data_IF_371932803365
#
_entry.id   IF_371932803365
#
_cell.length_a   1.000
_cell.length_b   1.000
_cell.length_c   1.000
_cell.angle_alpha   90.00
_cell.angle_beta   90.00
_cell.angle_gamma   90.00
#
_symmetry.space_group_name_H-M   'P 1'
#
loop_
_entity.id
_entity.type
_entity.pdbx_description
1 polymer ?
#
# COMPACT_ATOMS: atom_id res chain seq x y z
N UNK A 1 15.29 23.29 -10.93
CA UNK A 1 14.82 23.00 -10.03
C UNK A 1 13.35 22.86 -9.60
N UNK A 2 12.79 21.94 -9.06
CA UNK A 2 11.31 22.30 -9.14
C UNK A 2 11.06 22.23 -7.42
N UNK A 3 10.31 23.39 -7.17
CA UNK A 3 10.12 23.65 -5.38
C UNK A 3 8.85 23.16 -5.31
N UNK A 4 9.41 21.92 -4.33
CA UNK A 4 8.57 21.24 -3.58
C UNK A 4 7.22 22.03 -3.10
N UNK A 5 5.62 21.77 -3.45
CA UNK A 5 4.59 22.08 -2.85
C UNK A 5 4.97 22.36 -0.99
N UNK A 6 5.23 21.29 -0.46
CA UNK A 6 4.98 21.57 0.89
C UNK A 6 6.17 20.62 1.47
N UNK A 7 6.80 20.26 2.44
CA UNK A 7 7.83 19.31 3.04
C UNK A 7 6.74 18.95 4.36
N UNK A 8 6.24 17.94 4.61
CA UNK A 8 5.87 17.29 6.31
C UNK A 8 7.06 17.83 7.43
N UNK A 9 6.46 17.85 8.36
CA UNK A 9 7.31 17.89 9.62
C UNK A 9 6.75 16.91 10.69
N UNK A 10 7.57 15.70 10.50
CA UNK A 10 7.19 14.58 11.30
C UNK A 10 7.79 15.02 12.57
N UNK A 11 8.66 15.27 13.00
CA UNK A 11 9.06 15.77 14.22
C UNK A 11 9.54 17.28 14.70
N UNK A 12 9.94 17.46 15.93
CA UNK A 12 10.30 19.21 16.30
C UNK A 12 11.62 19.50 15.52
N UNK A 13 12.44 17.73 16.38
CA UNK A 13 14.11 17.82 15.74
C UNK A 13 14.70 18.34 13.68
N UNK A 14 12.88 17.61 13.23
CA UNK A 14 13.01 17.28 11.73
C UNK A 14 12.53 19.30 11.52
N UNK A 15 12.42 19.90 11.98
CA UNK A 15 11.51 20.82 12.39
C UNK A 15 13.15 22.20 12.31
N UNK A 16 13.36 21.90 13.25
CA UNK A 16 15.10 22.50 13.17
C UNK A 16 16.14 22.27 12.35
N UNK A 17 16.17 21.02 11.79
CA UNK A 17 16.78 20.83 10.76
C UNK A 17 16.36 21.11 9.19
N UNK A 18 14.97 21.35 9.28
CA UNK A 18 14.59 22.12 7.94
C UNK A 18 14.83 24.09 8.02
N UNK A 19 14.81 24.46 9.25
CA UNK A 19 15.47 25.87 9.57
C UNK A 19 16.68 25.63 9.29
N UNK A 20 17.72 25.19 9.90
CA UNK A 20 19.00 25.22 9.71
C UNK A 20 19.40 25.04 8.53
N UNK A 21 18.90 24.20 7.53
CA UNK A 21 19.27 24.43 6.00
C UNK A 21 18.96 24.96 5.02
N UNK A 22 17.36 25.29 5.49
CA UNK A 22 16.85 26.86 4.57
C UNK A 22 17.57 27.73 5.18
N UNK A 23 17.96 28.48 6.16
CA UNK A 23 18.83 28.80 6.45
C UNK A 23 20.41 29.27 5.71
N UNK A 24 20.75 28.10 5.52
CA UNK A 24 22.26 28.38 5.07
C UNK A 24 22.02 27.96 3.42
N UNK A 25 21.26 27.30 2.64
CA UNK A 25 20.71 27.41 1.08
C UNK A 25 19.91 29.03 1.14
N UNK A 26 19.73 29.85 2.16
CA UNK A 26 18.48 31.05 1.35
C UNK A 26 17.53 30.36 0.80
N UNK A 27 17.05 29.64 0.82
CA UNK A 27 15.37 29.36 0.06
C UNK A 27 14.53 29.04 1.25
N UNK A 28 13.26 29.83 0.81
CA UNK A 28 12.15 29.78 1.31
C UNK A 28 11.20 28.36 1.11
N UNK A 29 10.96 27.44 2.40
CA UNK A 29 10.53 26.27 2.41
C UNK A 29 9.06 26.61 3.04
N UNK A 30 8.06 25.78 2.24
CA UNK A 30 7.06 25.70 2.61
C UNK A 30 6.79 24.37 3.83
N UNK A 31 6.26 24.15 5.13
CA UNK A 31 6.05 23.18 6.18
C UNK A 31 4.54 22.51 6.46
N UNK A 32 4.34 21.31 6.35
CA UNK A 32 2.78 21.22 6.90
C UNK A 32 3.70 20.32 8.07
N UNK A 33 2.57 20.79 9.25
CA UNK A 33 2.89 20.04 10.65
C UNK A 33 2.03 19.11 10.27
N UNK A 34 2.86 17.84 10.34
CA UNK A 34 1.76 16.15 10.51
C UNK A 34 1.56 16.33 11.99
N UNK A 35 0.24 15.72 12.31
CA UNK A 35 -0.46 15.87 13.49
C UNK A 35 -0.76 14.35 13.77
N UNK A 36 -0.65 13.55 14.84
CA UNK A 36 -1.47 12.48 15.12
C UNK A 36 -3.25 12.86 15.70
N UNK A 37 -3.93 12.13 15.32
CA UNK A 37 -4.96 12.48 15.82
C UNK A 37 -5.96 11.55 16.70
N UNK A 38 -5.12 10.69 17.00
CA UNK A 38 -5.26 9.60 17.82
C UNK A 38 -6.43 8.93 17.90
N UNK A 39 -7.16 8.97 16.42
CA UNK A 39 -8.06 8.15 16.35
C UNK A 39 -7.94 6.46 15.98
N UNK A 40 -8.64 5.90 16.39
CA UNK A 40 -8.50 4.04 16.09
C UNK A 40 -8.94 4.21 14.55
N UNK A 41 -7.96 3.61 13.89
CA UNK A 41 -8.53 2.64 12.47
C UNK A 41 -8.05 1.51 12.29
N UNK A 42 -8.65 0.98 11.98
CA UNK A 42 -9.37 -0.82 12.25
C UNK A 42 -8.78 -1.54 11.39
N UNK A 43 -7.83 -1.03 10.73
CA UNK A 43 -7.20 -1.85 9.40
C UNK A 43 -6.14 -2.14 10.43
N UNK A 44 -5.62 -1.86 11.23
CA UNK A 44 -4.14 -3.47 11.64
C UNK A 44 -4.47 -2.80 13.39
N UNK A 45 -4.32 -4.28 13.84
CA UNK A 45 -4.40 -4.33 15.50
C UNK A 45 -3.33 -3.83 16.32
N UNK A 46 -2.26 -3.54 15.04
CA UNK A 46 -1.23 -2.65 15.60
C UNK A 46 -1.18 -1.45 16.05
N UNK A 47 -1.80 -1.04 15.17
CA UNK A 47 -1.25 0.89 14.94
C UNK A 47 -2.38 1.53 16.29
N UNK A 48 -2.47 1.12 17.28
CA UNK A 48 -3.35 1.67 17.85
C UNK A 48 -3.95 2.96 19.12
N UNK A 49 -2.45 3.79 18.69
CA UNK A 49 -2.30 4.50 19.26
C UNK A 49 -1.57 5.90 19.15
N UNK A 50 -1.40 6.97 20.11
CA UNK A 50 0.36 7.47 19.84
C UNK A 50 1.28 6.97 20.61
N UNK A 51 0.99 5.76 21.35
CA UNK A 51 1.80 4.57 21.83
C UNK A 51 2.65 3.74 21.00
N UNK A 52 1.91 3.54 19.67
CA UNK A 52 2.44 2.72 18.78
C UNK A 52 2.57 3.25 17.07
N UNK A 53 2.07 4.46 17.07
CA UNK A 53 2.55 5.52 15.67
C UNK A 53 4.05 5.99 16.29
N UNK A 54 4.65 5.36 15.12
CA UNK A 54 6.18 6.52 15.43
C UNK A 54 5.94 7.72 14.54
N UNK A 55 5.00 8.38 13.65
CA UNK A 55 4.99 9.75 13.03
C UNK A 55 4.23 10.45 13.18
N UNK A 56 4.26 11.46 12.79
CA UNK A 56 3.85 12.71 13.54
C UNK A 56 3.72 13.15 14.72
N UNK A 57 3.47 14.49 15.03
CA UNK A 57 3.24 15.43 16.31
C UNK A 57 2.48 14.87 17.59
N UNK A 58 2.41 14.86 18.41
CA UNK A 58 1.10 14.41 19.45
C UNK A 58 0.38 15.61 19.11
N UNK A 59 -1.03 15.60 19.62
CA UNK A 59 -1.61 17.04 19.16
C UNK A 59 -1.65 18.05 20.28
N UNK A 60 -0.88 17.61 21.45
CA UNK A 60 -0.85 18.68 22.63
C UNK A 60 0.34 19.43 22.47
N UNK A 61 1.27 18.65 21.30
CA UNK A 61 2.44 19.68 20.63
C UNK A 61 2.56 20.68 20.08
N UNK A 62 1.32 20.03 19.49
CA UNK A 62 1.06 21.31 18.03
C UNK A 62 1.18 22.44 18.01
N UNK A 63 1.42 23.12 19.01
CA UNK A 63 0.88 25.06 19.28
C UNK A 63 2.10 25.17 19.77
N UNK A 64 3.08 24.44 20.76
CA UNK A 64 4.67 24.72 20.54
C UNK A 64 5.41 24.66 19.49
N UNK A 65 5.16 23.30 18.69
CA UNK A 65 6.03 23.38 17.89
C UNK A 65 5.66 24.50 16.90
N UNK A 66 4.39 24.82 16.09
CA UNK A 66 3.58 25.51 15.04
C UNK A 66 4.86 27.51 15.23
N UNK A 67 4.44 27.53 17.31
CA UNK A 67 4.66 28.91 17.46
C UNK A 67 6.74 28.96 17.04
N UNK A 68 7.20 28.15 17.16
CA UNK A 68 8.89 28.22 16.74
C UNK A 68 8.73 29.07 15.18
N UNK A 69 7.88 28.48 14.18
CA UNK A 69 7.64 28.79 13.00
C UNK A 69 7.83 30.13 12.90
N UNK A 70 6.94 31.04 13.44
CA UNK A 70 7.22 32.49 13.25
C UNK A 70 8.64 33.16 13.56
N UNK A 71 9.54 32.50 14.18
CA UNK A 71 11.12 32.94 14.16
C UNK A 71 12.09 32.46 13.13
N UNK A 72 11.39 31.54 11.97
CA UNK A 72 12.09 30.88 11.30
C UNK A 72 11.73 31.53 9.41
N UNK A 73 13.00 32.59 9.49
CA UNK A 73 12.82 33.26 8.17
C UNK A 73 12.43 32.64 7.00
N UNK A 74 12.91 31.75 6.96
CA UNK A 74 12.98 30.49 5.23
C UNK A 74 11.47 29.99 5.53
N UNK A 75 11.18 29.33 6.62
CA UNK A 75 9.81 28.88 6.68
C UNK A 75 8.52 29.19 6.59
N UNK A 76 7.70 28.17 5.81
CA UNK A 76 6.56 29.16 6.19
C UNK A 76 5.74 27.96 6.45
N UNK A 77 4.85 28.08 7.40
CA UNK A 77 4.15 27.06 7.69
C UNK A 77 2.61 27.46 7.25
N UNK A 78 2.31 26.58 6.63
CA UNK A 78 1.67 26.56 5.42
C UNK A 78 0.00 25.64 5.80
N UNK A 79 -0.08 24.22 6.78
CA UNK A 79 -1.16 23.57 7.09
C UNK A 79 -0.49 22.75 7.73
N UNK A 80 -1.84 21.49 8.41
CA UNK A 80 -1.64 20.42 9.23
C UNK A 80 -1.68 19.43 7.87
N UNK A 81 -0.61 18.19 8.58
CA UNK A 81 -1.34 16.99 7.73
C UNK A 81 -1.59 16.07 8.84
N UNK A 82 -2.25 14.84 8.17
CA UNK A 82 -2.33 13.81 8.85
C UNK A 82 -2.26 12.44 7.94
N UNK A 83 -2.27 11.37 8.32
CA UNK A 83 -2.63 9.92 7.66
C UNK A 83 -2.95 9.30 8.60
N UNK A 84 -4.69 8.87 8.33
CA UNK A 84 -5.62 8.15 9.17
C UNK A 84 -5.11 6.36 8.92
N UNK A 85 -4.28 5.73 7.93
CA UNK A 85 -4.08 4.54 7.52
C UNK A 85 -3.86 4.15 6.57
N UNK A 86 -3.72 2.94 5.93
CA UNK A 86 -4.26 1.93 5.06
C UNK A 86 -5.03 0.90 4.83
N UNK A 87 -5.85 1.51 3.54
CA UNK A 87 -6.79 -0.28 3.41
C UNK A 87 -7.84 0.34 4.18
N UNK A 88 -8.21 1.44 4.85
CA UNK A 88 -9.38 1.63 5.91
C UNK A 88 -10.93 1.43 5.54
N UNK A 89 -11.39 0.71 6.16
CA UNK A 89 -12.71 -0.54 5.37
C UNK A 89 -14.15 1.13 5.58
N UNK A 90 -14.06 1.48 6.46
CA UNK A 90 -15.12 2.26 7.18
C UNK A 90 -14.77 4.26 6.72
N UNK A 91 -15.90 5.06 6.84
CA UNK A 91 -15.84 6.58 6.63
C UNK A 91 -15.54 7.40 7.78
N UNK A 92 -16.19 6.36 8.93
CA UNK A 92 -16.07 7.58 10.41
C UNK A 92 -14.66 7.45 10.71
N UNK A 93 -13.65 6.58 10.85
CA UNK A 93 -12.46 7.11 11.00
C UNK A 93 -11.73 8.38 10.06
N UNK A 94 -12.02 8.47 9.27
CA UNK A 94 -11.36 9.35 8.53
C UNK A 94 -12.96 10.74 8.87
N UNK A 95 -13.81 10.81 9.10
CA UNK A 95 -14.69 11.62 9.70
C UNK A 95 -13.95 12.50 11.12
N UNK A 96 -13.78 11.21 11.88
CA UNK A 96 -13.28 11.26 13.08
C UNK A 96 -12.38 12.55 12.96
N UNK A 97 -10.74 11.38 12.49
CA UNK A 97 -9.50 12.39 12.38
C UNK A 97 -9.66 13.63 11.68
N UNK A 98 -10.02 13.97 10.98
CA UNK A 98 -10.88 15.21 10.07
C UNK A 98 -11.07 16.02 10.89
N UNK A 99 -12.23 15.71 11.57
CA UNK A 99 -12.95 16.82 12.54
C UNK A 99 -11.38 17.40 13.91
N UNK A 100 -11.11 16.42 14.13
CA UNK A 100 -9.65 16.32 15.25
C UNK A 100 -8.61 17.66 14.43
N UNK A 101 -8.27 17.59 13.24
CA UNK A 101 -7.38 17.79 12.70
C UNK A 101 -7.90 19.31 12.21
N UNK A 102 -8.94 19.74 12.02
CA UNK A 102 -9.96 20.68 11.56
C UNK A 102 -9.67 21.67 13.03
N UNK A 103 -10.22 21.17 14.06
CA UNK A 103 -10.24 21.84 15.36
C UNK A 103 -8.67 21.90 15.68
N UNK A 104 -7.87 21.31 15.32
CA UNK A 104 -6.15 21.83 15.87
C UNK A 104 -6.03 23.00 14.94
N UNK A 105 -6.25 23.11 13.76
CA UNK A 105 -6.14 24.28 12.86
C UNK A 105 -6.64 25.46 12.85
N UNK A 106 -7.78 25.61 13.17
CA UNK A 106 -8.75 26.32 13.74
C UNK A 106 -8.02 27.20 15.23
N UNK A 107 -7.94 26.09 16.05
CA UNK A 107 -7.37 26.47 17.47
C UNK A 107 -5.87 27.61 16.79
N UNK A 108 -5.11 26.69 15.94
CA UNK A 108 -3.71 27.43 15.56
C UNK A 108 -3.91 28.97 15.22
N UNK A 109 -4.93 28.98 13.97
CA UNK A 109 -4.84 30.15 13.59
C UNK A 109 -5.69 31.11 14.66
N UNK A 110 -6.43 31.02 15.15
CA UNK A 110 -6.55 31.96 16.15
C UNK A 110 -5.86 32.13 17.04
N UNK A 111 -4.76 31.78 17.82
CA UNK A 111 -3.52 31.70 18.59
C UNK A 111 -2.51 32.03 18.11
N UNK A 112 -1.86 31.85 17.28
CA UNK A 112 -0.82 32.34 16.39
C UNK A 112 -1.38 33.62 15.30
N UNK A 113 -2.35 34.12 14.98
CA UNK A 113 -2.54 35.01 14.49
C UNK A 113 -1.84 35.05 13.06
N UNK A 114 -2.36 33.39 12.46
CA UNK A 114 -2.17 33.04 11.15
C UNK A 114 -3.69 32.41 10.27
N UNK A 115 -3.07 32.18 9.23
CA UNK A 115 -4.22 31.29 8.18
C UNK A 115 -3.66 30.28 7.39
N UNK A 116 -4.40 29.58 7.79
CA UNK A 116 -3.58 28.05 6.94
C UNK A 116 -3.90 28.63 5.53
N UNK A 117 -2.97 27.82 4.21
CA UNK A 117 -3.51 27.65 2.60
C UNK A 117 -4.25 26.40 2.79
N UNK A 118 -3.46 24.87 3.31
CA UNK A 118 -4.05 24.16 3.15
C UNK A 118 -4.39 23.45 4.24
N UNK A 119 -5.45 21.87 4.01
CA UNK A 119 -5.06 20.78 5.13
C UNK A 119 -5.29 19.77 4.40
N UNK A 120 -4.01 18.88 4.69
CA UNK A 120 -3.92 17.52 4.60
C UNK A 120 -4.53 16.50 5.00
N UNK A 121 -4.68 15.78 4.61
CA UNK A 121 -6.02 15.14 5.22
C UNK A 121 -5.36 13.49 4.82
N UNK A 122 -4.69 13.24 4.04
CA UNK A 122 -3.32 11.84 3.57
C UNK A 122 -4.41 11.16 3.00
N UNK A 123 -3.41 9.62 2.96
CA UNK A 123 -4.78 8.69 2.08
C UNK A 123 -5.14 7.75 2.70
N UNK A 124 -5.39 6.51 2.22
CA UNK A 124 -5.95 5.44 2.84
C UNK A 124 -7.70 5.00 2.25
N UNK A 125 -7.71 5.48 1.28
CA UNK A 125 -8.94 4.73 0.74
C UNK A 125 -8.72 3.91 0.21
N UNK A 126 -9.50 3.07 0.23
CA UNK A 126 -9.30 1.27 0.16
C UNK A 126 -9.65 0.90 -1.28
N UNK A 127 -9.00 -0.22 -1.55
CA UNK A 127 -9.68 -1.16 -3.29
C UNK A 127 -10.09 -2.17 -2.43
N UNK A 128 -11.36 -2.89 -3.40
CA UNK A 128 -11.64 -4.27 -3.40
C UNK A 128 -10.62 -5.07 -3.79
N UNK A 129 -10.05 -6.20 -2.91
CA UNK A 129 -9.60 -7.49 -3.21
C UNK A 129 -10.18 -8.41 -3.15
N UNK A 130 -11.76 -8.67 -2.71
CA UNK A 130 -12.43 -9.71 -2.80
C UNK A 130 -13.57 -8.67 -3.19
N UNK A 131 -14.45 -9.38 -4.12
CA UNK A 131 -15.95 -8.43 -4.79
C UNK A 131 -16.95 -9.11 -4.34
N UNK A 132 -18.16 -8.17 -4.34
CA UNK A 132 -19.51 -8.65 -4.30
C UNK A 132 -20.05 -9.72 -4.36
N UNK A 133 -19.00 -10.79 -5.60
CA UNK A 133 -19.76 -12.28 -5.62
C UNK A 133 -19.46 -13.02 -4.56
N UNK A 134 -18.86 -12.84 -3.41
CA UNK A 134 -17.99 -13.55 -2.40
C UNK A 134 -18.54 -13.44 -0.95
N UNK A 135 -19.76 -13.12 -1.06
CA UNK A 135 -20.20 -12.17 0.46
C UNK A 135 -20.22 -13.79 0.75
N UNK A 136 -19.81 -13.70 2.44
CA UNK A 136 -20.06 -15.26 2.97
C UNK A 136 -18.68 -16.01 2.76
N UNK A 137 -17.59 -15.99 2.10
CA UNK A 137 -15.89 -16.57 1.89
C UNK A 137 -15.23 -16.71 3.22
N UNK A 138 -15.70 -15.81 4.12
CA UNK A 138 -14.87 -15.47 5.46
C UNK A 138 -13.20 -15.04 4.91
N UNK A 139 -13.06 -13.66 5.70
CA UNK A 139 -11.40 -13.37 5.66
C UNK A 139 -11.48 -11.70 6.41
N UNK A 140 -10.24 -11.48 6.60
CA UNK A 140 -10.34 -10.17 7.04
C UNK A 140 -10.89 -9.18 6.45
N UNK A 141 -11.98 -8.61 7.28
CA UNK A 141 -13.09 -7.27 6.44
C UNK A 141 -12.42 -6.58 5.64
N UNK A 142 -11.03 -5.97 5.58
CA UNK A 142 -10.16 -4.88 5.09
C UNK A 142 -10.35 -5.63 3.57
N UNK A 143 -10.69 -6.96 3.35
CA UNK A 143 -10.58 -7.18 1.89
C UNK A 143 -11.65 -6.50 1.00
N UNK A 144 -12.72 -6.59 1.42
CA UNK A 144 -14.23 -5.78 1.25
C UNK A 144 -14.34 -4.90 1.99
N UNK A 145 -13.52 -4.05 1.48
CA UNK A 145 -14.12 -2.46 2.17
C UNK A 145 -15.41 -1.81 1.96
N UNK A 146 -16.29 -1.25 2.68
CA UNK A 146 -17.51 -0.69 3.00
C UNK A 146 -17.57 0.15 2.12
N UNK A 147 -16.37 1.22 1.95
CA UNK A 147 -16.38 2.69 1.18
C UNK A 147 -15.67 2.70 0.38
N UNK A 148 -15.76 3.61 -0.23
CA UNK A 148 -15.42 3.78 -2.04
C UNK A 148 -14.47 5.51 -1.72
N UNK A 149 -14.45 6.02 -2.97
CA UNK A 149 -13.61 7.15 -2.81
C UNK A 149 -14.96 8.31 -2.49
N UNK A 150 -15.55 8.65 -2.98
CA UNK A 150 -16.61 9.29 -2.88
C UNK A 150 -17.49 9.29 -1.05
N UNK A 151 -17.44 8.12 -0.48
CA UNK A 151 -17.86 8.14 1.08
C UNK A 151 -16.56 8.71 1.31
N UNK A 152 -15.25 8.45 1.30
CA UNK A 152 -13.96 9.36 1.46
C UNK A 152 -14.10 10.20 1.50
N UNK A 153 -14.22 11.30 0.26
CA UNK A 153 -14.76 12.82 0.43
C UNK A 153 -15.77 13.18 1.07
N UNK A 154 -16.87 12.73 1.16
CA UNK A 154 -17.82 13.16 2.10
C UNK A 154 -17.54 13.05 3.12
N UNK A 155 -16.98 12.39 3.90
CA UNK A 155 -16.50 12.31 5.40
C UNK A 155 -15.61 13.70 5.87
N UNK A 156 -14.90 13.25 4.77
CA UNK A 156 -13.07 14.24 4.13
C UNK A 156 -13.84 16.38 4.41
N UNK A 157 -15.02 16.78 3.31
CA UNK A 157 -15.27 17.65 2.72
C UNK A 157 -16.57 17.95 3.70
N UNK A 158 -17.38 17.65 4.50
CA UNK A 158 -18.47 18.08 5.71
C UNK A 158 -17.59 18.29 6.87
N UNK A 159 -16.14 17.69 7.10
CA UNK A 159 -16.11 18.32 8.71
C UNK A 159 -14.85 19.42 7.86
N UNK A 160 -13.96 19.70 6.98
CA UNK A 160 -13.45 20.85 6.80
C UNK A 160 -14.16 22.13 6.59
N UNK A 161 -15.52 21.92 5.66
CA UNK A 161 -16.52 23.00 5.49
C UNK A 161 -17.63 23.31 6.67
N UNK A 162 -17.02 22.53 7.62
CA UNK A 162 -17.51 23.01 9.24
C UNK A 162 -16.28 24.35 9.90
N UNK A 163 -15.54 24.35 9.28
CA UNK A 163 -14.19 25.27 9.61
C UNK A 163 -14.33 26.15 8.50
N UNK A 164 -13.76 26.20 7.13
CA UNK A 164 -13.67 27.12 6.38
C UNK A 164 -14.43 26.73 4.77
N UNK A 165 -14.98 27.08 3.70
CA UNK A 165 -14.95 26.23 2.33
C UNK A 165 -13.96 27.04 1.30
N UNK A 166 -12.90 27.40 1.55
CA UNK A 166 -12.10 28.15 0.79
C UNK A 166 -10.88 27.61 1.22
N UNK A 167 -10.77 27.05 1.86
CA UNK A 167 -9.00 26.32 2.18
C UNK A 167 -9.08 25.15 1.03
N UNK A 168 -7.44 24.90 1.03
CA UNK A 168 -7.26 23.91 -0.03
C UNK A 168 -7.12 22.51 0.72
N UNK A 169 -7.99 21.76 0.15
CA UNK A 169 -8.29 20.27 0.61
C UNK A 169 -6.81 19.20 0.36
N UNK A 170 -6.13 18.76 0.60
CA UNK A 170 -4.83 17.96 0.12
C UNK A 170 -5.55 15.85 0.54
N UNK A 171 -5.01 15.55 -0.60
CA UNK A 171 -5.35 13.79 -0.20
C UNK A 171 -4.04 13.10 -0.89
N UNK A 172 -3.70 12.18 -0.53
CA UNK A 172 -2.46 11.54 -0.77
C UNK A 172 -2.80 10.12 -1.41
N UNK A 173 -3.57 9.95 -1.83
CA UNK A 173 -4.32 8.67 -2.26
C UNK A 173 -3.43 7.25 -3.07
N UNK A 174 -2.91 6.86 -2.93
CA UNK A 174 -1.83 5.47 -3.22
C UNK A 174 -2.53 4.59 -4.27
N UNK A 175 -2.62 3.48 -2.86
CA UNK A 175 -3.29 2.25 -3.29
C UNK A 175 -4.75 2.06 -4.13
N UNK A 176 -5.28 3.26 -3.93
CA UNK A 176 -7.07 3.66 -5.02
C UNK A 176 -6.71 3.96 -6.07
N UNK A 177 -5.38 4.38 -6.61
CA UNK A 177 -4.60 5.29 -7.92
C UNK A 177 -4.35 3.95 -8.87
N UNK A 178 -3.78 2.99 -8.01
CA UNK A 178 -3.03 2.04 -9.12
C UNK A 178 -2.78 0.12 -8.53
N UNK A 179 -4.06 0.05 -7.62
CA UNK A 179 -4.50 -1.09 -7.32
C UNK A 179 -4.51 -2.06 -8.03
N UNK A 180 -5.71 -1.54 -8.44
CA UNK A 180 -6.81 -2.55 -9.83
C UNK A 180 -6.00 -2.52 -10.87
N UNK A 181 -5.35 -1.60 -11.27
CA UNK A 181 -4.56 -1.01 -12.42
C UNK A 181 -3.59 -2.05 -13.14
N UNK A 182 -2.90 -3.00 -12.16
CA UNK A 182 -2.03 -3.91 -12.69
C UNK A 182 -2.63 -5.31 -12.57
N UNK A 183 -1.83 -6.48 -13.25
CA UNK A 183 -1.72 -8.04 -13.07
C UNK A 183 -0.40 -8.43 -13.09
N UNK A 184 0.30 -9.61 -12.15
CA UNK A 184 1.05 -10.13 -12.64
C UNK A 184 0.70 -11.50 -13.77
N UNK A 185 1.55 -11.39 -14.38
CA UNK A 185 1.56 -13.01 -15.04
C UNK A 185 2.73 -13.98 -15.19
N UNK A 186 2.29 -14.72 -14.55
CA UNK A 186 3.46 -15.65 -14.65
C UNK A 186 3.26 -17.26 -15.19
N UNK A 187 4.32 -17.72 -15.57
CA UNK A 187 3.85 -19.25 -16.09
C UNK A 187 4.33 -20.42 -14.98
N UNK A 188 2.78 -20.87 -15.11
CA UNK A 188 3.54 -22.59 -14.51
C UNK A 188 4.60 -23.24 -14.94
N UNK A 189 5.32 -24.05 -14.15
CA UNK A 189 6.86 -24.28 -14.76
C UNK A 189 6.72 -25.53 -15.13
N UNK A 190 6.26 -26.12 -13.48
CA UNK A 190 6.13 -27.62 -13.17
C UNK A 190 4.89 -28.01 -12.30
N UNK A 191 4.05 -29.24 -12.54
CA UNK A 191 3.23 -29.41 -11.87
C UNK A 191 3.55 -30.52 -11.35
N UNK A 192 3.48 -31.27 -9.59
CA UNK A 192 3.50 -32.46 -9.15
C UNK A 192 2.21 -32.87 -7.86
N UNK A 193 1.83 -34.43 -7.78
CA UNK A 193 1.35 -34.47 -7.05
C UNK A 193 2.02 -35.31 -5.86
N UNK A 194 1.49 -34.72 -4.87
CA UNK A 194 1.92 -35.47 -3.71
C UNK A 194 1.12 -36.03 -2.87
N UNK A 195 1.35 -37.32 -1.90
CA UNK A 195 0.55 -38.05 -1.33
C UNK A 195 0.97 -38.01 0.16
N UNK A 196 0.09 -37.64 1.11
CA UNK A 196 0.12 -37.58 2.67
C UNK A 196 0.12 -39.17 2.84
N UNK A 197 0.72 -40.08 3.87
CA UNK A 197 0.57 -41.23 4.29
C UNK A 197 0.79 -41.22 6.06
N UNK A 198 -0.50 -42.18 5.99
CA UNK A 198 -0.74 -42.35 7.90
C UNK A 198 0.25 -42.95 8.27
N UNK A 199 0.48 -43.42 9.39
CA UNK A 199 1.93 -43.94 10.51
C UNK A 199 1.72 -45.60 9.92
N UNK A 200 0.27 -45.77 9.74
CA UNK A 200 0.19 -47.12 9.08
C UNK A 200 0.12 -47.43 7.53
N UNK A 201 0.82 -46.48 6.93
CA UNK A 201 1.02 -46.63 5.30
C UNK A 201 -0.75 -46.13 4.80
N UNK A 202 -1.82 -46.10 5.50
CA UNK A 202 -3.07 -45.30 4.37
C UNK A 202 -2.94 -44.17 3.57
N UNK A 203 -3.53 -43.54 2.93
CA UNK A 203 -3.42 -42.67 2.35
C UNK A 203 -3.96 -41.70 3.49
N UNK A 204 -3.88 -40.71 3.91
CA UNK A 204 -4.50 -39.21 4.63
C UNK A 204 -4.98 -38.40 3.60
N UNK A 205 -4.23 -37.99 2.73
CA UNK A 205 -4.90 -36.96 1.88
C UNK A 205 -3.90 -37.23 -0.11
N UNK A 206 -4.24 -36.47 -1.00
CA UNK A 206 -3.13 -36.01 -1.61
C UNK A 206 -3.47 -34.52 -2.61
N UNK A 207 -2.13 -33.84 -3.01
CA UNK A 207 -2.04 -32.65 -2.89
C UNK A 207 -1.77 -32.51 -4.42
N UNK A 208 -2.32 -32.06 -5.35
CA UNK A 208 -1.57 -31.26 -6.77
C UNK A 208 -1.01 -29.92 -6.69
N UNK A 209 0.30 -30.12 -6.60
CA UNK A 209 0.99 -28.32 -6.75
C UNK A 209 1.14 -27.90 -7.98
N UNK A 210 1.30 -26.85 -8.05
CA UNK A 210 1.55 -25.71 -9.53
C UNK A 210 2.65 -25.06 -9.17
N UNK A 211 3.50 -24.89 -9.85
CA UNK A 211 4.89 -24.45 -9.22
C UNK A 211 4.87 -23.30 -10.45
N UNK A 212 5.30 -21.69 -10.23
CA UNK A 212 4.92 -20.55 -11.03
C UNK A 212 6.55 -20.39 -10.75
N UNK A 213 6.70 -19.67 -12.37
CA UNK A 213 7.66 -18.57 -11.71
C UNK A 213 8.36 -17.71 -11.57
N UNK A 214 7.13 -17.67 -10.37
CA UNK A 214 6.97 -15.82 -9.62
C UNK A 214 6.47 -16.81 -8.28
N UNK A 215 7.52 -16.10 -7.22
CA UNK A 215 7.28 -16.40 -5.88
C UNK A 215 6.71 -14.92 -4.83
N UNK A 216 7.07 -15.17 -3.70
CA UNK A 216 7.35 -14.15 -2.72
C UNK A 216 8.21 -12.91 -2.95
N UNK A 217 9.20 -13.09 -3.62
CA UNK A 217 10.23 -12.13 -4.39
C UNK A 217 9.79 -11.43 -5.62
N UNK A 218 8.77 -11.65 -5.91
CA UNK A 218 7.76 -10.78 -7.36
C UNK A 218 6.65 -10.79 -6.56
N UNK A 219 5.84 -10.95 -5.50
CA UNK A 219 4.91 -10.46 -4.80
C UNK A 219 4.87 -10.57 -3.77
N UNK A 220 5.50 -9.89 -2.36
CA UNK A 220 5.90 -10.09 -1.35
C UNK A 220 4.75 -10.52 -0.80
N UNK A 221 4.48 -11.58 0.31
CA UNK A 221 3.25 -11.83 1.19
C UNK A 221 3.31 -11.32 2.58
N UNK A 222 3.61 -10.22 2.99
CA UNK A 222 4.60 -9.32 4.52
C UNK A 222 3.02 -9.56 4.94
N UNK A 223 1.66 -9.82 4.77
CA UNK A 223 0.33 -8.74 5.74
C UNK A 223 -0.73 -9.93 5.17
N UNK A 224 -0.39 -10.94 4.96
CA UNK A 224 -1.68 -12.34 4.67
C UNK A 224 -2.28 -11.88 3.65
N UNK A 225 -2.16 -11.23 2.65
CA UNK A 225 -2.71 -10.61 1.48
C UNK A 225 -3.35 -11.34 0.43
N UNK A 226 -4.69 -10.83 0.19
CA UNK A 226 -5.39 -12.11 -0.77
C UNK A 226 -5.29 -11.46 -2.27
N UNK A 227 -5.34 -12.04 -3.36
CA UNK A 227 -5.20 -11.79 -4.65
C UNK A 227 -5.91 -13.08 -5.15
N UNK A 228 -7.40 -12.77 -6.50
CA UNK A 228 -7.57 -13.35 -7.29
C UNK A 228 -6.69 -13.96 -8.43
N UNK A 229 -6.42 -14.91 -8.38
CA UNK A 229 -5.37 -15.68 -9.15
C UNK A 229 -6.60 -16.82 -10.40
N UNK A 230 -6.36 -16.39 -11.29
CA UNK A 230 -6.83 -17.47 -12.58
C UNK A 230 -6.04 -18.15 -13.94
N UNK A 231 -6.17 -18.99 -14.68
CA UNK A 231 -5.38 -19.51 -15.50
C UNK A 231 -6.30 -18.29 -16.62
N UNK A 232 -5.19 -17.09 -17.07
CA UNK A 232 -5.37 -16.53 -18.00
C UNK A 232 -5.13 -17.56 -19.68
N UNK A 233 -4.37 -18.54 -19.14
CA UNK A 233 -4.75 -19.42 -20.57
C UNK A 233 -5.84 -19.61 -20.89
N UNK A 234 -6.88 -20.27 -20.00
CA UNK A 234 -7.67 -20.94 -19.79
C UNK A 234 -8.87 -20.08 -19.11
N UNK A 235 -9.11 -19.11 -19.25
CA UNK A 235 -9.85 -18.31 -18.63
C UNK A 235 -11.64 -18.93 -18.57
N UNK A 236 -12.16 -19.07 -19.58
CA UNK A 236 -13.29 -19.73 -20.00
C UNK A 236 -13.64 -20.85 -19.47
N UNK A 237 -12.51 -21.83 -19.07
CA UNK A 237 -12.64 -23.34 -18.55
C UNK A 237 -13.30 -22.98 -17.09
N UNK A 238 -13.78 -24.33 -16.41
CA UNK A 238 -14.55 -23.90 -14.80
C UNK A 238 -13.20 -24.36 -14.32
N UNK A 239 -12.85 -23.48 -13.45
CA UNK A 239 -12.18 -23.22 -12.22
C UNK A 239 -12.54 -24.41 -11.06
N UNK A 240 -12.53 -25.09 -10.95
CA UNK A 240 -12.90 -26.43 -9.93
C UNK A 240 -11.87 -27.34 -9.42
N UNK A 241 -10.54 -27.76 -9.73
CA UNK A 241 -9.65 -28.27 -9.46
C UNK A 241 -8.73 -27.29 -8.31
N UNK A 242 -9.02 -27.99 -6.99
CA UNK A 242 -8.32 -27.51 -6.19
C UNK A 242 -7.20 -27.64 -6.21
N UNK A 243 -5.92 -26.71 -6.32
CA UNK A 243 -4.72 -26.88 -5.86
C UNK A 243 -3.49 -26.18 -4.91
N UNK A 244 -2.43 -27.02 -4.73
CA UNK A 244 -1.23 -25.39 -4.14
C UNK A 244 -0.65 -24.82 -5.12
N UNK A 245 -0.79 -23.46 -5.05
CA UNK A 245 0.23 -22.88 -5.72
C UNK A 245 1.77 -22.44 -5.22
N UNK A 246 3.03 -22.82 -5.55
CA UNK A 246 3.92 -22.69 -5.30
C UNK A 246 5.04 -21.97 -6.29
N UNK A 247 6.26 -20.93 -5.56
CA UNK A 247 7.24 -20.29 -6.48
C UNK A 247 8.18 -20.96 -6.61
N UNK A 248 9.35 -20.53 -7.65
CA UNK A 248 10.55 -20.86 -7.71
C UNK A 248 11.71 -20.69 -6.45
N UNK A 249 11.43 -20.22 -5.69
CA UNK A 249 12.88 -20.01 -5.01
C UNK A 249 12.53 -21.24 -3.94
N UNK A 250 14.16 -21.50 -3.78
CA UNK A 250 14.51 -22.46 -3.07
C UNK A 250 14.21 -22.45 -1.33
N UNK A 251 13.26 -22.07 -0.95
CA UNK A 251 12.73 -21.67 0.54
C UNK A 251 10.98 -22.62 0.79
N UNK A 252 11.30 -23.38 1.72
CA UNK A 252 9.88 -24.37 2.55
C UNK A 252 8.94 -22.95 2.60
N UNK A 253 8.99 -21.82 2.36
CA UNK A 253 8.28 -20.79 2.73
C UNK A 253 7.28 -20.39 1.51
N UNK A 254 8.03 -20.51 0.15
CA UNK A 254 7.96 -19.92 -0.71
C UNK A 254 6.17 -20.21 -1.60
N UNK A 255 5.45 -20.40 -1.08
CA UNK A 255 4.25 -20.75 -1.85
C UNK A 255 2.70 -19.80 -1.10
N UNK A 256 1.99 -19.54 -2.12
CA UNK A 256 0.99 -18.43 -1.99
C UNK A 256 -0.26 -18.97 -0.77
N UNK A 257 -0.51 -18.37 0.31
CA UNK A 257 -1.19 -18.91 1.16
C UNK A 257 -2.85 -18.44 1.27
N UNK A 258 -2.78 -17.40 0.40
CA UNK A 258 -4.52 -16.92 0.61
C UNK A 258 -5.30 -17.40 -0.26
N UNK A 259 -5.59 -18.54 -0.87
CA UNK A 259 -6.77 -19.13 -1.74
C UNK A 259 -7.83 -18.92 -1.38
N UNK A 260 -9.11 -19.05 -2.21
CA UNK A 260 -10.49 -19.42 -2.19
C UNK A 260 -10.73 -20.28 -0.95
N UNK A 261 -9.98 -20.96 -0.79
CA UNK A 261 -10.17 -22.57 0.22
C UNK A 261 -9.19 -22.65 0.61
N UNK A 262 -8.72 -21.91 1.56
CA UNK A 262 -7.66 -21.78 2.58
C UNK A 262 -6.40 -21.45 1.96
N UNK A 263 -5.38 -22.43 1.97
CA UNK A 263 -4.41 -22.50 1.20
C UNK A 263 -4.55 -23.14 -0.16
N UNK A 264 -5.23 -23.19 -0.72
CA UNK A 264 -5.69 -24.09 -1.89
C UNK A 264 -6.50 -23.17 -3.15
N UNK A 265 -5.84 -23.02 -4.24
CA UNK A 265 -6.58 -22.42 -5.45
C UNK A 265 -7.33 -23.18 -6.30
N UNK A 266 -8.16 -22.67 -7.06
CA UNK A 266 -9.25 -23.46 -8.13
C UNK A 266 -8.88 -23.01 -9.56
N UNK A 267 -7.85 -23.99 -10.30
CA UNK A 267 -7.83 -24.21 -11.72
C UNK A 267 -8.60 -25.20 -12.59
N UNK A 268 -8.20 -24.79 -13.72
CA UNK A 268 -9.22 -25.89 -14.61
C UNK A 268 -8.62 -26.73 -14.33
N UNK A 269 -8.97 -28.20 -14.84
CA UNK A 269 -8.68 -29.65 -14.54
C UNK A 269 -7.42 -29.93 -15.69
N UNK A 270 -7.43 -29.53 -16.71
CA UNK A 270 -6.13 -29.52 -17.60
C UNK A 270 -5.64 -28.78 -17.77
N UNK A 271 -5.09 -27.78 -16.57
CA UNK A 271 -4.03 -27.20 -16.49
C UNK A 271 -2.81 -27.30 -16.38
N UNK A 272 -1.97 -26.89 -17.16
CA UNK A 272 -0.97 -27.60 -17.59
C UNK A 272 0.91 -26.95 -17.75
N UNK A 273 1.37 -27.73 -17.62
CA UNK A 273 3.26 -26.64 -17.90
C UNK A 273 2.88 -25.89 -18.70
N UNK A 274 3.11 -24.75 -19.07
CA UNK A 274 3.11 -23.69 -19.80
C UNK A 274 2.27 -22.48 -19.88
N UNK A 275 1.12 -23.18 -19.10
CA UNK A 275 -0.04 -22.10 -19.16
C UNK A 275 0.45 -20.67 -18.17
N UNK A 276 -0.40 -19.98 -18.62
CA UNK A 276 -0.14 -18.43 -18.26
C UNK A 276 -1.23 -18.30 -17.09
N UNK A 277 -0.67 -18.18 -15.40
CA UNK A 277 -2.00 -17.66 -14.69
C UNK A 277 -1.66 -15.89 -14.33
N UNK A 278 -3.03 -15.47 -13.67
CA UNK A 278 -2.79 -13.91 -13.55
C UNK A 278 -3.43 -13.56 -12.28
N UNK A 279 -2.37 -12.98 -11.52
CA UNK A 279 -2.81 -12.47 -10.19
C UNK A 279 -3.69 -10.94 -10.22
N UNK A 280 -4.54 -10.91 -9.69
CA UNK A 280 -5.21 -9.49 -10.39
C UNK A 280 -5.34 -8.56 -9.22
N UNK A 281 -5.18 -7.44 -9.23
CA UNK A 281 -4.94 -6.22 -8.41
C UNK A 281 -3.52 -6.24 -7.43
N UNK A 282 -2.57 -6.11 -8.30
CA UNK A 282 -1.54 -6.34 -8.33
C UNK A 282 -0.44 -4.86 -8.46
N UNK A 283 -1.01 -4.25 -8.18
CA UNK A 283 -0.59 -2.45 -8.33
C UNK A 283 0.02 -1.63 -7.45
N UNK A 284 -0.82 -2.17 -6.69
CA UNK A 284 0.12 -1.04 -5.41
C UNK A 284 0.96 -1.78 -4.32
N UNK A 285 2.11 -1.86 -3.83
CA UNK A 285 3.26 -1.59 -3.04
C UNK A 285 3.48 -2.99 -3.67
N UNK A 286 4.06 -3.66 -4.97
CA UNK A 286 4.40 -4.65 -5.24
C UNK A 286 5.80 -4.46 -6.24
N UNK A 287 5.75 -3.97 -7.09
CA UNK A 287 7.06 -3.74 -8.20
C UNK A 287 8.23 -3.48 -7.10
N UNK A 288 8.39 -1.96 -6.26
CA UNK A 288 9.47 -1.69 -5.04
C UNK A 288 9.83 -2.41 -4.34
N UNK A 289 8.83 -3.50 -3.94
CA UNK A 289 8.87 -4.71 -2.81
C UNK A 289 9.84 -5.67 -3.67
N UNK A 290 10.00 -5.84 -4.47
CA UNK A 290 10.71 -6.96 -4.95
C UNK A 290 12.13 -7.32 -4.68
N UNK A 291 12.23 -8.37 -4.22
CA UNK A 291 13.90 -9.18 -3.65
C UNK A 291 14.67 -9.47 -5.36
N UNK A 292 15.72 -9.64 -4.75
CA UNK A 292 16.64 -10.32 -5.34
C UNK A 292 17.21 -11.87 -5.28
N UNK A 293 16.19 -12.05 -4.05
CA UNK A 293 16.35 -12.73 -3.17
C UNK A 293 16.57 -14.79 -4.37
N UNK A 294 17.51 -15.41 -3.78
CA UNK A 294 17.47 -16.56 -4.65
C UNK A 294 18.30 -16.54 -5.40
N UNK A 295 18.72 -15.02 -6.44
CA UNK A 295 19.39 -13.91 -7.36
C UNK A 295 18.43 -14.42 -8.66
N UNK A 296 17.56 -14.16 -8.40
CA UNK A 296 15.89 -14.18 -9.03
C UNK A 296 15.83 -12.69 -9.58
N UNK A 297 15.87 -12.11 -10.58
CA UNK A 297 15.70 -11.17 -10.97
C UNK A 297 14.53 -10.34 -11.22
N UNK A 298 14.62 -8.89 -10.43
CA UNK A 298 12.90 -8.31 -9.96
C UNK A 298 12.78 -8.53 -11.82
N UNK A 299 11.28 -8.45 -11.79
CA UNK A 299 10.08 -8.58 -12.81
C UNK A 299 10.41 -7.57 -13.60
N UNK A 300 10.01 -7.55 -15.23
CA UNK A 300 9.21 -6.50 -16.22
C UNK A 300 8.60 -5.93 -15.99
N UNK A 301 8.10 -4.74 -16.57
CA UNK A 301 6.74 -4.33 -16.18
C UNK A 301 6.08 -3.55 -17.59
N UNK A 302 4.94 -3.75 -17.84
CA UNK A 302 5.00 -3.20 -19.30
C UNK A 302 3.21 -2.71 -18.79
N UNK A 303 3.34 -1.64 -19.75
CA UNK A 303 1.83 -0.34 -19.55
C UNK A 303 1.58 -0.63 -20.82
N UNK A 304 0.04 -0.83 -20.97
CA UNK A 304 -1.04 -0.97 -21.32
C UNK A 304 -1.66 0.55 -21.80
N UNK A 305 -1.55 1.39 -22.65
CA UNK A 305 -2.04 2.71 -22.50
C UNK A 305 -3.69 3.12 -23.29
N UNK A 306 -3.73 4.12 -23.12
CA UNK A 306 -5.54 3.93 -23.67
C UNK A 306 -6.05 4.19 -24.93
N UNK A 307 -5.22 4.00 -25.50
CA UNK A 307 -5.43 3.29 -27.15
C UNK A 307 -5.37 1.80 -27.11
N UNK A 308 -4.74 0.99 -26.38
CA UNK A 308 -4.27 -0.42 -26.09
C UNK A 308 -2.84 -0.75 -26.86
N UNK A 309 -2.06 0.17 -26.88
CA UNK A 309 -0.93 -0.18 -27.06
C UNK A 309 0.02 -0.29 -25.79
N UNK A 310 0.89 -1.06 -26.20
CA UNK A 310 1.82 -1.99 -25.08
C UNK A 310 3.41 -1.49 -25.19
N UNK A 311 3.97 -1.26 -24.06
CA UNK A 311 5.29 -0.73 -23.98
C UNK A 311 5.88 -1.12 -22.81
N UNK A 312 7.24 -1.60 -22.59
CA UNK A 312 7.84 -1.86 -21.16
C UNK A 312 8.00 -0.15 -20.67
N UNK A 313 7.70 -0.43 -19.40
CA UNK A 313 8.42 0.44 -18.51
C UNK A 313 9.35 0.47 -17.49
N UNK A 314 9.75 -0.60 -17.46
CA UNK A 314 10.42 -1.65 -16.62
C UNK A 314 10.83 -2.58 -17.29
N UNK A 315 12.19 -2.43 -17.67
CA UNK A 315 12.81 -3.60 -18.20
C UNK A 315 13.04 -4.68 -17.32
N UNK A 316 13.67 -6.18 -16.95
CA UNK A 316 13.78 -6.86 -16.13
C UNK A 316 15.35 -7.08 -15.62
N UNK A 317 15.70 -7.04 -14.74
CA UNK A 317 16.94 -7.42 -14.23
C UNK A 317 17.71 -8.09 -14.79
N UNK A 318 18.90 -8.30 -15.50
CA UNK A 318 20.25 -9.31 -15.81
C UNK A 318 20.57 -9.40 -15.10
N UNK A 319 21.25 -10.45 -15.33
CA UNK A 319 22.97 -11.07 -14.09
C UNK A 319 23.68 -10.12 -13.94
N UNK A 320 24.04 -8.91 -14.65
CA UNK A 320 24.84 -8.18 -14.39
C UNK A 320 24.47 -7.50 -13.88
N UNK A 321 23.40 -6.68 -13.32
CA UNK A 321 22.50 -5.70 -12.59
C UNK A 321 22.56 -5.95 -11.34
N UNK A 322 22.39 -7.34 -10.96
CA UNK A 322 22.83 -8.47 -9.87
C UNK A 322 24.57 -8.12 -9.30
N UNK A 323 25.25 -7.84 -9.96
CA UNK A 323 27.11 -7.78 -9.79
C UNK A 323 27.56 -6.53 -9.85
N UNK A 324 26.52 -5.26 -9.71
CA UNK A 324 26.97 -3.76 -10.30
C UNK A 324 27.68 -3.58 -8.54
N UNK A 325 27.36 -3.84 -7.71
CA UNK A 325 27.67 -3.81 -6.57
C UNK A 325 28.91 -3.98 -5.68
N UNK A 326 29.38 -5.17 -6.80
CA UNK A 326 30.57 -6.21 -6.39
C UNK A 326 31.66 -5.54 -7.60
N UNK A 327 31.52 -5.05 -8.64
CA UNK A 327 32.41 -4.38 -9.74
C UNK A 327 33.42 -3.36 -9.28
N UNK A 328 34.88 -4.17 -9.21
CA UNK A 328 35.77 -2.98 -9.17
C UNK A 328 35.99 -3.15 -7.57
N UNK A 329 35.52 -3.68 -6.58
CA UNK A 329 35.71 -3.88 -5.13
C UNK A 329 37.47 -4.66 -5.27
N UNK A 330 38.09 -4.15 -4.27
CA UNK A 330 39.56 -4.70 -3.99
C UNK A 330 39.51 -5.75 -2.99
#
# INVERSE_FOLDING_TARGET
>A
RQQLHAINVDSEHELHAIDRISRQLQIPVRICLRVEPNVKAATHEGLMTAFRAKSGVDLADAERICRQTLDMPYVTLCGLHMHVGDQVPDAEPFAAATRVLVECARNLEAVLGLRFDMINVGGGIPTPYRYASDRGLGGPDNMQPQIGADEFAAAVIREVHAWRDDIEICIEPGRKVVGSAAVLLTRMVTAKDKTLLREDGSVEGRVRWCMLDAGFNAIPDYKDWYFYVYNASRIADSHQQAVKLGGPLCDGGDYFRHGPLGEQFLLPSDSSVGDVLAFLDVGAYQLENQTVYNAQPRSAAVLIDTAGRYRLVRRQETFSDMLLLENGLQ
#
